data_IF_104505790884
#
_entry.id   IF_104505790884
#
_cell.length_a   1.000
_cell.length_b   1.000
_cell.length_c   1.000
_cell.angle_alpha   90.00
_cell.angle_beta   90.00
_cell.angle_gamma   90.00
#
_symmetry.space_group_name_H-M   'P 1'
#
loop_
_entity.id
_entity.type
_entity.pdbx_description
1 polymer ?
#
# COMPACT_ATOMS: atom_id res chain seq x y z
N UNK A 1 -64.51 -5.00 -13.34
CA UNK A 1 -64.55 -3.93 -12.22
C UNK A 1 -63.54 -4.36 -11.03
N UNK A 2 -63.03 -3.43 -10.44
CA UNK A 2 -62.41 -3.17 -9.55
C UNK A 2 -61.04 -3.84 -9.34
N UNK A 3 -60.19 -3.81 -9.51
CA UNK A 3 -58.80 -3.19 -8.88
C UNK A 3 -58.04 -4.42 -7.84
N UNK A 4 -56.70 -4.56 -8.19
CA UNK A 4 -55.93 -5.47 -6.87
C UNK A 4 -55.47 -4.37 -5.88
N UNK A 5 -55.10 -5.58 -5.15
CA UNK A 5 -53.79 -5.06 -3.33
C UNK A 5 -53.01 -5.43 -4.09
N UNK A 6 -51.53 -4.32 -3.95
CA UNK A 6 -50.57 -4.32 -4.15
C UNK A 6 -50.03 -4.03 -2.26
N UNK A 7 -49.25 -5.29 -2.12
CA UNK A 7 -48.35 -5.22 -0.94
C UNK A 7 -47.17 -4.50 -1.30
N UNK A 8 -46.56 -3.14 -0.69
CA UNK A 8 -45.80 -2.43 -0.49
C UNK A 8 -44.66 -2.87 0.93
N UNK A 9 -43.60 -3.48 0.92
CA UNK A 9 -42.39 -3.79 1.27
C UNK A 9 -41.96 -2.74 1.89
N UNK A 10 -41.38 -1.93 2.52
CA UNK A 10 -40.65 -0.79 3.17
C UNK A 10 -39.27 -1.25 2.69
N UNK A 11 -38.49 0.03 2.16
CA UNK A 11 -37.09 -0.28 2.19
C UNK A 11 -36.98 0.54 3.44
N UNK A 12 -36.04 0.07 4.70
CA UNK A 12 -35.14 0.47 5.60
C UNK A 12 -34.01 1.03 5.11
N UNK A 13 -33.93 2.53 4.82
CA UNK A 13 -32.50 3.04 4.86
C UNK A 13 -32.13 3.29 6.19
N UNK A 14 -31.15 2.18 6.69
CA UNK A 14 -29.78 2.69 7.45
C UNK A 14 -28.94 3.95 6.93
N UNK A 15 -29.08 5.22 7.42
CA UNK A 15 -28.52 6.60 7.34
C UNK A 15 -27.20 6.46 8.34
N UNK A 16 -26.21 5.54 8.11
CA UNK A 16 -25.22 5.63 8.94
C UNK A 16 -24.26 7.19 8.54
N UNK A 17 -24.95 8.03 9.09
CA UNK A 17 -24.35 9.62 9.18
C UNK A 17 -22.99 9.19 10.16
N UNK A 18 -21.81 8.74 9.78
CA UNK A 18 -20.93 9.01 10.92
C UNK A 18 -20.38 10.65 10.87
N UNK A 19 -20.74 10.72 12.32
CA UNK A 19 -20.34 12.14 12.78
C UNK A 19 -18.64 12.58 12.69
N UNK A 20 -17.66 13.12 11.80
CA UNK A 20 -16.82 14.01 12.11
C UNK A 20 -16.89 14.53 13.01
N UNK A 21 -16.11 13.79 14.09
CA UNK A 21 -15.31 14.44 15.52
C UNK A 21 -13.95 14.27 15.38
N UNK A 22 -13.61 15.83 15.02
CA UNK A 22 -12.05 16.02 15.61
C UNK A 22 -11.78 15.68 16.90
N UNK A 23 -11.53 14.24 16.98
CA UNK A 23 -11.01 13.69 18.34
C UNK A 23 -9.65 13.32 17.89
N UNK A 24 -8.55 14.12 18.72
CA UNK A 24 -6.98 14.29 18.51
C UNK A 24 -6.33 12.65 19.41
N UNK A 25 -7.33 11.54 19.31
CA UNK A 25 -7.90 10.31 19.91
C UNK A 25 -6.32 9.23 18.80
N UNK A 26 -6.15 8.74 19.60
CA UNK A 26 -4.93 8.08 18.82
C UNK A 26 -5.89 6.61 18.21
N UNK A 27 -4.75 6.19 17.38
CA UNK A 27 -5.61 5.05 16.56
C UNK A 27 -6.39 4.00 17.54
N UNK A 28 -7.20 3.23 17.76
CA UNK A 28 -7.91 2.15 18.17
C UNK A 28 -6.95 0.82 17.31
N UNK A 29 -5.60 0.86 18.06
CA UNK A 29 -4.50 -1.21 17.10
C UNK A 29 -6.14 -1.89 17.22
N UNK A 30 -7.15 -1.64 18.13
CA UNK A 30 -7.79 -2.98 18.27
C UNK A 30 -9.01 -2.70 16.93
N UNK A 31 -9.40 -1.83 16.22
CA UNK A 31 -10.10 -1.56 15.49
C UNK A 31 -10.16 -2.58 13.92
N UNK A 32 -11.06 -2.73 13.58
CA UNK A 32 -11.21 -3.77 12.33
C UNK A 32 -10.14 -2.79 11.27
N UNK A 33 -9.41 -3.41 9.67
CA UNK A 33 -8.60 -3.10 9.49
C UNK A 33 -9.09 -1.75 8.34
N UNK A 34 -8.19 -0.70 8.50
CA UNK A 34 -8.53 0.40 7.74
C UNK A 34 -7.27 0.98 6.94
N UNK A 35 -7.09 1.48 6.02
CA UNK A 35 -6.02 1.58 5.56
C UNK A 35 -5.86 3.30 5.52
N UNK A 36 -6.67 3.98 5.75
CA UNK A 36 -6.88 5.27 5.97
C UNK A 36 -6.29 5.25 7.47
N UNK A 37 -6.62 4.74 8.63
CA UNK A 37 -6.30 4.10 9.93
C UNK A 37 -4.94 4.32 9.78
N UNK A 38 -4.43 3.22 8.63
CA UNK A 38 -3.08 2.53 8.96
C UNK A 38 -1.80 3.62 8.78
N UNK A 39 -2.69 5.34 8.00
CA UNK A 39 -1.33 5.89 7.90
C UNK A 39 -1.52 7.27 8.79
N UNK A 40 -2.11 6.71 10.14
CA UNK A 40 -1.67 7.71 11.42
C UNK A 40 -0.23 7.00 12.05
N UNK A 41 0.18 5.98 11.40
CA UNK A 41 1.42 5.05 12.29
C UNK A 41 2.75 5.71 11.49
N UNK A 42 2.32 6.31 9.95
CA UNK A 42 3.60 6.88 9.94
C UNK A 42 3.73 7.89 9.73
N UNK A 43 4.89 8.54 10.41
CA UNK A 43 5.53 9.78 10.70
C UNK A 43 5.75 10.38 8.83
N UNK A 44 5.44 11.58 9.14
CA UNK A 44 4.91 12.29 7.67
C UNK A 44 6.53 12.58 7.17
N UNK A 45 7.91 12.56 8.32
CA UNK A 45 9.09 12.72 7.53
C UNK A 45 9.64 11.25 7.18
N UNK A 46 8.30 10.31 7.35
CA UNK A 46 9.34 9.13 6.79
C UNK A 46 9.09 8.39 5.63
N UNK A 47 8.63 9.65 4.88
CA UNK A 47 7.90 9.11 3.39
C UNK A 47 8.95 10.40 2.49
N UNK A 48 9.73 10.07 1.54
CA UNK A 48 10.23 10.74 0.94
C UNK A 48 9.17 11.30 -0.84
N UNK A 49 9.80 11.97 -1.79
CA UNK A 49 8.67 12.32 -2.94
C UNK A 49 9.78 11.71 -3.96
N UNK A 50 9.34 10.87 -4.47
CA UNK A 50 7.52 10.27 -4.58
C UNK A 50 7.23 9.46 -3.13
N UNK A 51 5.94 9.70 -2.71
CA UNK A 51 5.75 8.81 -1.98
C UNK A 51 5.42 7.33 -2.61
N UNK A 52 5.58 6.54 -1.16
CA UNK A 52 5.50 5.47 -1.83
C UNK A 52 5.64 4.57 -0.44
N UNK A 53 4.04 4.31 -0.26
CA UNK A 53 3.41 3.89 1.35
C UNK A 53 2.78 2.55 0.44
N UNK A 54 3.01 1.36 1.57
CA UNK A 54 2.54 0.23 1.55
C UNK A 54 1.95 -0.16 3.06
N UNK A 55 0.94 -1.33 2.56
CA UNK A 55 0.13 -1.60 3.79
C UNK A 55 -0.61 -2.71 3.54
N UNK A 56 -1.05 -3.78 4.90
CA UNK A 56 -1.52 -5.12 4.28
C UNK A 56 -1.99 -5.47 5.77
N UNK A 57 -2.96 -5.83 5.35
CA UNK A 57 -4.19 -6.87 6.79
C UNK A 57 -3.78 -8.35 6.15
N UNK A 58 -2.66 -9.09 6.63
CA UNK A 58 -2.29 -10.19 6.45
C UNK A 58 -3.64 -11.41 6.64
N UNK A 59 -4.32 -11.14 8.27
CA UNK A 59 -5.73 -11.48 8.44
C UNK A 59 -7.10 -11.77 7.53
N UNK A 60 -6.87 -10.90 6.77
CA UNK A 60 -8.28 -10.34 5.89
C UNK A 60 -7.50 -11.40 4.76
N UNK A 61 -6.16 -10.74 4.46
CA UNK A 61 -6.11 -11.68 2.94
C UNK A 61 -5.94 -13.62 3.19
N UNK A 62 -5.47 -13.81 4.74
CA UNK A 62 -5.44 -15.13 4.80
C UNK A 62 -6.99 -15.69 4.67
N UNK A 63 -7.89 -15.08 5.21
CA UNK A 63 -9.37 -14.88 5.45
C UNK A 63 -10.48 -14.87 3.89
N UNK A 64 -9.72 -14.38 2.99
CA UNK A 64 -9.52 -14.18 1.77
C UNK A 64 -9.44 -15.48 0.81
N UNK A 65 -8.24 -15.60 1.39
CA UNK A 65 -7.54 -17.08 0.66
C UNK A 65 -7.83 -18.10 1.27
N UNK A 66 -8.33 -18.47 2.26
CA UNK A 66 -9.02 -19.37 3.07
C UNK A 66 -7.20 -20.32 3.48
N UNK A 67 -6.47 -19.47 3.71
CA UNK A 67 -5.14 -19.95 4.36
C UNK A 67 -5.00 -19.15 5.45
N UNK A 68 -3.94 -20.16 6.28
CA UNK A 68 -3.53 -19.32 7.34
C UNK A 68 -2.28 -18.38 7.13
N UNK A 69 -2.15 -16.75 7.68
CA UNK A 69 -1.23 -16.14 6.62
C UNK A 69 0.08 -16.65 7.65
N UNK A 70 -0.20 -16.85 8.67
CA UNK A 70 1.38 -17.11 9.43
C UNK A 70 1.86 -18.40 9.85
N UNK A 71 1.17 -19.31 8.54
CA UNK A 71 2.10 -20.56 8.18
C UNK A 71 2.92 -20.10 7.36
N UNK A 72 4.27 -20.02 7.27
CA UNK A 72 5.59 -19.81 6.15
C UNK A 72 4.98 -20.41 5.10
N UNK A 73 4.80 -21.65 5.38
CA UNK A 73 4.57 -22.49 3.77
C UNK A 73 3.18 -22.01 2.51
N UNK A 74 2.42 -20.68 3.28
CA UNK A 74 1.75 -19.83 2.48
C UNK A 74 2.35 -18.67 1.94
N UNK A 75 3.45 -18.44 2.42
CA UNK A 75 4.66 -16.93 2.20
C UNK A 75 3.90 -16.33 0.54
N UNK A 76 4.39 -17.60 0.02
CA UNK A 76 3.84 -17.20 -1.61
C UNK A 76 2.94 -17.44 -1.85
N UNK A 77 1.58 -17.99 -1.30
CA UNK A 77 0.21 -17.66 -2.03
C UNK A 77 0.12 -15.65 -1.66
N UNK A 78 0.84 -15.01 -0.40
CA UNK A 78 0.76 -13.84 0.00
C UNK A 78 1.07 -12.78 -1.29
N UNK A 79 2.12 -13.88 -1.93
CA UNK A 79 2.96 -12.73 -3.27
C UNK A 79 2.04 -13.10 -4.53
N UNK A 80 0.67 -13.87 -4.68
CA UNK A 80 -0.23 -13.86 -5.51
C UNK A 80 0.65 -14.85 -6.84
N UNK A 81 1.25 -15.58 -5.93
CA UNK A 81 1.88 -17.27 -6.73
C UNK A 81 0.58 -18.46 -6.14
N UNK A 82 0.04 -18.55 -7.42
CA UNK A 82 -0.74 -19.77 -7.34
C UNK A 82 -2.44 -19.17 -6.53
N UNK A 83 -2.20 -17.83 -6.24
CA UNK A 83 -3.23 -17.34 -5.30
C UNK A 83 -3.91 -16.40 -5.91
N UNK A 84 -5.16 -15.95 -5.78
CA UNK A 84 -6.17 -14.43 -5.98
C UNK A 84 -5.86 -13.57 -4.79
N UNK A 85 -4.84 -13.60 -3.63
CA UNK A 85 -4.88 -12.79 -2.80
C UNK A 85 -3.62 -11.90 -3.37
N UNK A 86 -2.98 -10.89 -3.00
CA UNK A 86 -1.40 -10.48 -3.28
C UNK A 86 -1.33 -9.08 -2.09
N UNK A 87 -0.58 -9.61 -1.63
CA UNK A 87 0.20 -8.49 -0.38
C UNK A 87 1.45 -8.06 -0.72
N UNK A 88 1.69 -6.42 -1.54
CA UNK A 88 3.04 -6.54 -1.50
C UNK A 88 3.52 -6.15 0.07
N UNK A 89 4.79 -6.30 0.23
CA UNK A 89 6.10 -6.43 1.12
C UNK A 89 6.50 -5.33 1.16
N UNK A 90 6.83 -5.00 2.33
CA UNK A 90 7.55 -3.90 2.54
C UNK A 90 9.01 -4.14 2.58
N UNK A 91 10.02 -3.20 1.99
CA UNK A 91 11.16 -3.88 1.26
C UNK A 91 12.56 -3.92 2.68
N UNK A 92 11.72 -3.90 3.90
CA UNK A 92 13.00 -3.86 4.90
C UNK A 92 13.07 -5.44 5.42
N UNK A 93 11.62 -6.04 5.78
CA UNK A 93 11.59 -7.56 5.73
C UNK A 93 11.93 -8.61 4.57
N UNK A 94 11.66 -8.01 3.34
CA UNK A 94 12.07 -8.74 2.32
C UNK A 94 13.59 -8.99 1.90
N UNK A 95 14.43 -8.03 2.49
CA UNK A 95 15.85 -7.56 2.69
C UNK A 95 16.70 -8.81 3.65
N UNK A 96 15.51 -9.36 4.22
CA UNK A 96 16.20 -10.24 5.31
C UNK A 96 16.05 -11.38 5.58
N UNK A 97 16.82 -12.79 5.72
CA UNK A 97 16.18 -13.89 6.25
C UNK A 97 15.07 -13.95 7.42
N UNK A 98 13.95 -14.54 7.13
CA UNK A 98 13.01 -14.48 8.21
C UNK A 98 13.54 -14.74 9.72
N UNK A 99 13.50 -16.13 9.50
CA UNK A 99 14.34 -17.01 10.62
C UNK A 99 15.90 -15.56 11.52
N UNK A 100 16.17 -15.13 10.49
CA UNK A 100 17.33 -13.99 11.56
C UNK A 100 16.60 -12.62 12.15
N UNK A 101 15.76 -12.36 11.24
CA UNK A 101 14.83 -11.40 12.00
C UNK A 101 13.63 -12.26 13.22
N UNK A 102 13.42 -12.90 13.16
CA UNK A 102 12.74 -13.59 14.11
C UNK A 102 13.57 -13.81 15.67
N UNK A 103 15.05 -14.27 15.09
CA UNK A 103 16.51 -14.89 16.03
C UNK A 103 16.57 -13.29 17.02
N UNK A 104 16.26 -12.08 16.06
CA UNK A 104 17.06 -11.07 16.29
C UNK A 104 16.31 -9.86 17.13
N UNK A 105 15.16 -10.29 16.62
CA UNK A 105 13.88 -8.91 16.99
C UNK A 105 12.49 -9.42 17.85
N UNK A 106 12.74 -10.76 17.82
CA UNK A 106 11.87 -11.65 18.33
C UNK A 106 10.18 -12.07 17.68
N UNK A 107 10.33 -11.64 16.53
CA UNK A 107 9.09 -11.61 15.77
C UNK A 107 9.79 -11.80 14.26
N UNK A 108 8.70 -11.90 13.32
CA UNK A 108 8.71 -12.13 12.09
C UNK A 108 7.54 -11.42 11.76
N UNK A 109 7.43 -10.52 10.14
CA UNK A 109 6.20 -9.57 9.63
C UNK A 109 5.17 -10.53 9.48
N UNK A 110 5.86 -11.75 9.14
CA UNK A 110 4.15 -12.51 9.38
C UNK A 110 3.59 -13.24 10.50
N UNK A 111 4.10 -12.64 11.79
CA UNK A 111 3.66 -12.78 13.16
C UNK A 111 2.86 -11.59 13.28
N UNK A 112 2.47 -10.61 12.40
CA UNK A 112 1.99 -9.45 12.56
C UNK A 112 0.15 -9.84 11.73
N UNK A 113 -0.74 -8.95 12.41
CA UNK A 113 -2.01 -9.07 11.98
C UNK A 113 -1.98 -8.31 10.06
N UNK A 114 -0.97 -7.36 10.68
CA UNK A 114 -1.07 -5.85 9.74
C UNK A 114 0.17 -4.98 9.55
N UNK A 115 0.14 -4.46 8.45
CA UNK A 115 1.01 -3.60 8.07
C UNK A 115 1.06 -2.18 7.61
N UNK A 116 2.07 -1.27 7.95
CA UNK A 116 2.10 -0.04 7.07
C UNK A 116 4.18 0.21 7.05
N UNK A 117 4.01 0.31 6.03
CA UNK A 117 5.35 0.69 5.97
C UNK A 117 6.01 1.52 4.57
N UNK A 118 6.56 2.77 4.59
CA UNK A 118 6.97 3.48 3.45
C UNK A 118 8.19 2.37 2.68
N UNK A 119 7.77 1.98 1.23
CA UNK A 119 7.90 0.76 0.09
C UNK A 119 9.24 1.02 -0.17
N UNK A 120 9.41 2.22 -0.49
CA UNK A 120 10.62 3.31 -1.45
C UNK A 120 11.40 4.29 -0.83
N UNK A 121 12.62 3.83 -0.71
CA UNK A 121 13.54 5.15 0.10
C UNK A 121 14.47 5.31 0.98
N UNK A 122 15.56 5.83 0.69
CA UNK A 122 16.47 5.80 1.39
C UNK A 122 16.57 5.77 2.86
N UNK A 123 15.74 5.90 3.55
CA UNK A 123 15.22 5.28 4.64
C UNK A 123 14.10 4.55 4.86
N UNK A 124 14.21 3.24 4.47
CA UNK A 124 12.85 2.20 4.96
C UNK A 124 12.29 2.57 6.20
N UNK A 125 10.63 2.84 7.17
CA UNK A 125 10.44 2.50 7.92
C UNK A 125 8.90 1.61 7.55
N UNK A 126 9.29 0.72 8.69
CA UNK A 126 7.30 -0.28 8.63
C UNK A 126 7.16 -0.12 10.22
N UNK A 127 5.96 -0.22 10.15
CA UNK A 127 5.62 -0.46 11.62
C UNK A 127 4.09 -1.61 10.98
N UNK A 128 4.53 -3.11 12.10
CA UNK A 128 4.07 -4.19 12.64
C UNK A 128 3.05 -4.15 13.29
N UNK A 129 1.88 -4.59 13.52
CA UNK A 129 0.80 -4.19 14.19
C UNK A 129 0.24 -5.72 14.64
N UNK A 130 -0.20 -5.87 16.05
CA UNK A 130 -0.68 -7.46 15.87
C UNK A 130 -0.66 -7.00 17.39
N UNK A 131 -0.73 -8.76 17.74
CA UNK A 131 -0.53 -9.39 19.27
C UNK A 131 1.56 -9.44 19.66
N UNK A 132 1.88 -7.75 18.99
CA UNK A 132 3.23 -7.74 19.06
C UNK A 132 3.25 -6.90 20.56
N UNK A 133 4.43 -6.38 20.98
CA UNK A 133 4.29 -5.27 22.15
C UNK A 133 6.08 -5.07 22.86
N UNK A 134 6.15 -4.27 23.77
CA UNK A 134 7.49 -3.90 24.45
C UNK A 134 7.94 -5.33 24.75
N UNK A 135 7.17 -6.14 25.26
CA UNK A 135 7.63 -7.59 25.81
C UNK A 135 7.67 -8.64 24.26
N UNK A 136 8.01 -8.38 23.37
CA UNK A 136 8.28 -9.16 22.31
C UNK A 136 9.52 -8.86 21.91
N UNK A 137 9.98 -7.05 22.09
CA UNK A 137 11.74 -7.20 21.50
C UNK A 137 12.25 -8.01 22.65
N UNK A 138 13.71 -8.68 22.05
CA UNK A 138 13.96 -9.41 23.12
C UNK A 138 15.37 -8.28 23.65
N UNK A 139 15.54 -8.49 25.26
CA UNK A 139 16.87 -7.96 25.95
C UNK A 139 17.97 -7.93 25.38
N UNK A 140 18.30 -8.90 24.50
CA UNK A 140 19.65 -9.14 23.50
C UNK A 140 19.50 -7.56 22.51
N UNK A 141 18.64 -7.12 22.44
CA UNK A 141 19.06 -5.60 21.41
C UNK A 141 19.85 -5.20 22.18
N UNK A 142 20.63 -4.22 21.47
CA UNK A 142 21.27 -2.80 22.16
C UNK A 142 20.03 -1.78 22.54
N UNK A 143 20.07 -1.44 23.60
CA UNK A 143 19.37 -0.43 24.22
C UNK A 143 20.16 0.96 23.71
N UNK A 144 19.58 1.68 23.04
CA UNK A 144 19.91 3.02 22.67
C UNK A 144 19.13 4.14 23.61
N UNK A 145 18.35 4.11 24.03
CA UNK A 145 17.37 5.17 25.29
C UNK A 145 16.19 5.66 24.45
N UNK A 146 15.85 5.92 24.99
CA UNK A 146 14.68 6.49 25.05
C UNK A 146 13.34 5.33 24.47
N UNK A 147 13.45 4.36 24.87
CA UNK A 147 12.75 3.17 24.13
C UNK A 147 13.11 2.79 22.97
N UNK A 148 14.30 3.04 22.00
CA UNK A 148 14.83 2.81 21.33
C UNK A 148 16.19 1.67 21.62
N UNK A 149 15.25 0.57 20.70
CA UNK A 149 16.67 -0.71 20.77
C UNK A 149 17.06 -0.77 19.57
N UNK A 150 18.34 -1.95 19.09
CA UNK A 150 18.84 -2.06 17.67
C UNK A 150 19.35 -3.34 18.09
N UNK A 151 19.34 -3.61 16.64
CA UNK A 151 20.30 -5.03 16.54
C UNK A 151 21.84 -5.17 16.15
N UNK A 152 22.37 -4.08 16.10
CA UNK A 152 23.93 -3.42 15.69
C UNK A 152 24.17 -2.32 16.31
N UNK A 153 25.70 -2.37 16.77
CA UNK A 153 25.90 -0.86 16.86
C UNK A 153 25.97 -0.01 15.49
N UNK A 154 26.48 1.17 15.68
CA UNK A 154 26.53 1.63 14.48
C UNK A 154 25.95 3.20 14.20
N UNK A 155 26.03 3.89 13.11
CA UNK A 155 25.58 5.24 12.78
C UNK A 155 24.28 4.82 11.49
N UNK A 156 23.05 5.63 11.89
CA UNK A 156 22.08 4.99 10.90
C UNK A 156 22.46 5.05 9.37
N UNK A 157 21.96 4.21 8.78
CA UNK A 157 22.15 3.87 7.50
C UNK A 157 23.28 3.90 6.81
N UNK A 158 24.77 3.46 7.73
CA UNK A 158 25.81 3.11 7.59
C UNK A 158 26.03 2.10 7.30
N UNK A 159 26.50 1.14 6.25
CA UNK A 159 26.48 -0.01 6.70
C UNK A 159 27.76 -0.76 6.72
N UNK A 160 27.56 -1.99 7.31
CA UNK A 160 28.78 -2.94 7.93
C UNK A 160 28.81 -4.04 7.27
N UNK A 161 29.85 -4.15 6.04
CA UNK A 161 29.33 -5.95 5.81
C UNK A 161 30.45 -7.15 6.38
N UNK A 162 30.69 -6.05 7.26
CA UNK A 162 31.64 -7.34 8.30
C UNK A 162 30.33 -8.16 9.64
N UNK A 163 29.64 -6.90 9.74
CA UNK A 163 28.48 -7.95 10.77
C UNK A 163 27.49 -8.59 10.43
N UNK A 164 26.88 -9.67 11.12
CA UNK A 164 25.65 -10.64 10.46
C UNK A 164 24.93 -10.03 11.42
N UNK A 165 23.76 -9.06 11.06
CA UNK A 165 22.64 -8.23 11.47
C UNK A 165 21.17 -8.55 10.59
N UNK A 166 20.24 -7.44 10.84
CA UNK A 166 19.11 -8.16 10.38
C UNK A 166 19.05 -7.67 8.68
N UNK A 167 19.58 -6.37 8.03
CA UNK A 167 20.30 -5.94 7.06
C UNK A 167 21.15 -6.04 6.34
N UNK A 168 20.94 -6.96 5.05
CA UNK A 168 22.05 -7.95 4.47
C UNK A 168 23.26 -6.95 4.13
N UNK A 169 23.30 -5.79 4.37
CA UNK A 169 24.62 -5.12 3.98
C UNK A 169 25.03 -4.60 5.60
N UNK A 170 24.57 -5.25 6.43
CA UNK A 170 25.12 -4.51 7.98
C UNK A 170 24.05 -2.97 8.43
N UNK A 171 23.67 -2.92 7.85
CA UNK A 171 23.14 -1.47 8.47
C UNK A 171 22.17 -1.62 9.93
N UNK A 172 22.72 -0.82 10.51
CA UNK A 172 22.01 -1.16 11.89
C UNK A 172 20.37 -1.12 11.83
N UNK A 173 19.49 -1.16 12.00
CA UNK A 173 17.73 -1.82 12.06
C UNK A 173 17.28 -0.99 13.79
N UNK A 174 16.86 -0.25 13.59
CA UNK A 174 16.50 0.46 14.90
C UNK A 174 15.25 -0.09 15.14
N UNK A 175 14.73 -0.50 16.40
CA UNK A 175 13.12 -0.59 17.05
C UNK A 175 12.53 -0.02 17.87
N UNK A 176 11.04 0.30 17.98
CA UNK A 176 10.54 0.61 18.79
C UNK A 176 9.48 0.03 19.12
N UNK A 177 8.91 -0.16 20.55
CA UNK A 177 7.69 -0.98 20.49
C UNK A 177 6.17 0.21 21.25
N UNK A 178 4.94 0.06 20.77
CA UNK A 178 4.37 0.60 21.23
C UNK A 178 2.87 0.07 21.45
N UNK A 179 2.43 -0.61 22.67
CA UNK A 179 0.76 -1.34 22.72
C UNK A 179 1.40 -2.89 21.83
N UNK A 180 0.40 -2.56 20.97
CA UNK A 180 0.33 -3.90 20.09
C UNK A 180 0.90 -3.51 18.59
N UNK A 181 2.40 -2.86 19.10
CA UNK A 181 3.11 -2.62 17.81
C UNK A 181 4.04 -2.31 17.57
N UNK A 182 4.95 -2.98 16.91
CA UNK A 182 6.42 -2.56 16.50
C UNK A 182 6.90 -1.81 15.08
N UNK A 183 7.77 -0.86 15.45
CA UNK A 183 8.15 0.34 14.35
C UNK A 183 9.69 -0.55 14.15
N UNK A 184 9.90 -0.55 13.11
CA UNK A 184 11.58 -0.86 12.28
C UNK A 184 11.38 0.20 11.77
N UNK A 185 13.20 0.81 11.94
CA UNK A 185 14.27 1.21 10.46
C UNK A 185 15.25 1.74 10.75
N UNK A 186 16.19 1.81 9.01
CA UNK A 186 17.30 2.23 9.37
C UNK A 186 17.69 3.52 9.62
N UNK A 187 16.55 4.36 10.20
CA UNK A 187 16.77 5.94 11.13
C UNK A 187 16.25 5.89 12.66
N UNK A 188 16.87 6.13 13.36
CA UNK A 188 16.84 6.23 14.64
C UNK A 188 15.67 7.79 14.75
N UNK A 189 15.94 9.13 14.11
CA UNK A 189 14.70 10.10 14.23
C UNK A 189 14.27 9.05 13.81
N UNK A 190 14.17 8.46 13.12
CA UNK A 190 12.38 8.19 12.49
C UNK A 190 11.10 6.97 13.51
N UNK A 191 12.01 6.60 14.13
CA UNK A 191 11.44 5.33 15.12
C UNK A 191 11.06 6.29 16.30
N UNK A 192 12.41 7.15 16.89
CA UNK A 192 11.99 8.08 17.69
C UNK A 192 10.64 9.28 17.43
N UNK A 193 10.40 9.77 16.37
CA UNK A 193 9.38 10.47 15.35
C UNK A 193 7.89 10.01 15.85
N UNK A 194 8.06 8.20 15.48
CA UNK A 194 7.06 7.58 15.87
C UNK A 194 6.60 7.35 17.30
N UNK A 195 7.66 6.95 18.29
CA UNK A 195 7.98 7.00 19.39
C UNK A 195 6.76 8.58 20.21
N UNK A 196 6.58 9.73 19.66
CA UNK A 196 6.02 11.01 19.88
C UNK A 196 4.57 10.49 19.50
N UNK A 197 3.90 11.00 20.72
CA UNK A 197 2.51 10.83 20.12
C UNK A 197 1.67 12.17 19.43
N UNK A 198 2.63 12.92 19.29
CA UNK A 198 1.82 14.77 19.04
C UNK A 198 2.61 14.94 17.17
N UNK A 199 3.39 13.91 16.72
CA UNK A 199 3.95 14.33 15.77
C UNK A 199 2.88 14.41 14.59
N UNK A 200 2.97 14.98 13.11
CA UNK A 200 2.50 14.77 11.72
C UNK A 200 2.68 13.62 10.94
N UNK A 201 1.72 13.14 10.82
CA UNK A 201 1.24 11.58 10.28
C UNK A 201 0.92 11.87 8.83
N UNK A 202 1.03 10.72 8.24
CA UNK A 202 0.62 10.75 7.08
C UNK A 202 -1.01 10.87 6.77
N UNK A 203 -1.52 10.89 7.90
CA UNK A 203 -3.05 11.11 7.65
C UNK A 203 -3.76 12.51 8.44
N UNK A 204 -2.18 13.27 8.16
CA UNK A 204 -2.82 14.74 8.07
C UNK A 204 -2.33 15.14 6.43
N UNK A 205 -2.11 13.84 5.51
CA UNK A 205 -2.17 14.32 4.03
C UNK A 205 -3.84 14.28 3.66
N UNK A 206 -4.35 15.03 3.19
CA UNK A 206 -5.73 15.33 2.52
C UNK A 206 -5.58 14.15 1.16
N UNK A 207 -4.88 14.25 0.97
CA UNK A 207 -4.89 13.87 -0.74
C UNK A 207 -4.53 12.04 -0.86
N UNK A 208 -3.79 11.94 0.28
CA UNK A 208 -3.87 10.46 0.54
C UNK A 208 -4.58 9.57 1.31
N UNK A 209 -5.36 10.15 2.32
CA UNK A 209 -6.37 10.05 3.07
C UNK A 209 -7.89 9.96 2.19
N UNK A 210 -8.41 10.91 1.14
CA UNK A 210 -9.33 10.42 0.23
C UNK A 210 -8.77 9.23 -0.86
N UNK A 211 -7.71 9.26 -1.03
CA UNK A 211 -7.61 7.18 -1.78
C UNK A 211 -7.68 6.78 -0.88
N UNK A 212 -7.25 6.61 0.54
CA UNK A 212 -7.09 5.16 1.51
C UNK A 212 -8.81 5.31 1.89
N UNK A 213 -9.46 6.48 2.04
CA UNK A 213 -10.47 5.96 2.38
C UNK A 213 -11.49 5.07 0.93
N UNK A 214 -11.28 5.95 -0.16
CA UNK A 214 -11.92 5.43 -1.31
C UNK A 214 -11.49 3.78 -1.36
N UNK A 215 -10.36 3.18 -1.09
CA UNK A 215 -9.75 1.75 -1.19
C UNK A 215 -10.97 1.17 0.49
N UNK A 216 -10.88 1.89 1.23
CA UNK A 216 -11.16 1.12 2.30
C UNK A 216 -12.49 0.58 1.87
N UNK A 217 -13.97 1.83 0.81
CA UNK A 217 -14.83 1.69 0.35
C UNK A 217 -15.53 0.59 0.14
N UNK A 218 -13.91 -0.12 -0.52
CA UNK A 218 -14.43 -1.37 -1.48
C UNK A 218 -13.27 -2.56 -1.23
N UNK A 219 -13.50 -2.86 0.10
CA UNK A 219 -12.97 -3.96 1.14
C UNK A 219 -11.75 -4.18 0.69
N UNK A 220 -10.29 -3.58 0.34
CA UNK A 220 -9.35 -4.05 0.05
C UNK A 220 -8.23 -4.51 1.32
N UNK A 221 -7.65 -5.54 1.42
CA UNK A 221 -6.58 -6.33 2.15
C UNK A 221 -5.21 -5.82 2.42
N UNK A 222 -5.03 -5.38 1.04
CA UNK A 222 -3.55 -4.60 1.19
C UNK A 222 -3.58 -2.98 -0.13
N UNK A 223 -3.06 -2.75 -0.12
CA UNK A 223 -2.64 -1.48 -0.81
C UNK A 223 -1.39 -0.83 -1.01
N UNK A 224 -0.77 -0.24 -2.18
CA UNK A 224 -0.26 1.04 -2.27
C UNK A 224 -0.49 2.12 -2.59
N UNK A 225 -0.07 2.93 -2.01
CA UNK A 225 -0.54 4.93 -2.18
C UNK A 225 0.78 5.38 -2.98
N UNK A 226 0.65 5.87 -3.67
CA UNK A 226 1.87 6.69 -4.40
C UNK A 226 1.94 7.91 -5.34
N UNK A 227 2.46 8.90 -5.32
CA UNK A 227 2.83 10.05 -6.10
C UNK A 227 2.68 9.34 -7.51
N UNK A 228 2.09 9.86 -8.15
CA UNK A 228 2.25 9.47 -9.82
C UNK A 228 3.51 10.41 -10.57
N UNK A 229 4.23 9.40 -11.54
CA UNK A 229 5.06 9.70 -11.82
C UNK A 229 5.33 10.79 -13.15
N UNK A 230 5.80 11.28 -12.62
CA UNK A 230 6.03 12.84 -14.22
C UNK A 230 5.94 11.97 -15.48
N UNK A 231 5.26 12.25 -16.63
CA UNK A 231 5.20 11.93 -18.23
C UNK A 231 7.25 12.35 -18.43
N UNK A 232 7.71 11.49 -18.79
CA UNK A 232 9.11 11.69 -18.90
C UNK A 232 9.91 10.61 -20.02
N UNK A 233 10.39 11.61 -21.39
CA UNK A 233 10.91 11.08 -22.33
C UNK A 233 11.49 10.33 -22.36
N UNK A 234 11.53 9.09 -23.06
CA UNK A 234 13.01 8.49 -22.84
C UNK A 234 14.24 9.26 -23.64
N UNK A 235 15.16 9.24 -23.02
CA UNK A 235 16.09 10.23 -23.23
C UNK A 235 17.20 9.33 -24.15
N UNK A 236 16.85 8.03 -23.75
CA UNK A 236 17.87 7.24 -24.80
C UNK A 236 17.48 6.78 -26.32
N UNK A 237 16.13 7.19 -26.68
CA UNK A 237 15.62 6.91 -28.07
C UNK A 237 16.27 8.03 -29.20
N UNK A 238 15.84 7.53 -30.55
CA UNK A 238 16.52 7.97 -31.28
C UNK A 238 15.57 9.67 -31.25
N UNK A 239 15.67 10.61 -32.23
CA UNK A 239 15.27 12.30 -32.23
C UNK A 239 13.52 11.69 -32.76
N UNK A 240 13.58 11.23 -33.46
CA UNK A 240 12.39 10.84 -34.30
C UNK A 240 11.16 9.97 -33.78
N UNK A 241 11.85 8.90 -33.04
CA UNK A 241 11.09 8.05 -32.12
C UNK A 241 10.46 8.64 -30.83
N UNK A 242 11.26 9.06 -30.10
CA UNK A 242 11.21 10.05 -28.67
C UNK A 242 9.59 11.40 -29.14
N UNK A 243 9.59 11.50 -30.35
CA UNK A 243 8.49 12.62 -30.78
C UNK A 243 6.96 11.68 -30.80
N UNK A 244 7.24 10.71 -31.00
CA UNK A 244 6.36 9.32 -31.67
C UNK A 244 5.88 8.53 -30.17
N UNK A 245 6.89 8.55 -30.05
CA UNK A 245 6.57 7.94 -28.57
C UNK A 245 5.80 8.49 -27.60
N UNK A 246 6.48 10.15 -27.40
CA UNK A 246 5.36 11.06 -26.30
C UNK A 246 3.69 10.79 -27.01
N UNK A 247 3.58 11.25 -28.54
CA UNK A 247 2.15 11.19 -28.23
C UNK A 247 1.48 9.98 -28.51
N UNK A 248 2.17 8.49 -28.94
CA UNK A 248 1.85 7.14 -28.05
C UNK A 248 1.17 6.94 -26.86
N UNK A 249 2.31 8.04 -25.95
CA UNK A 249 1.96 8.07 -24.66
C UNK A 249 1.21 8.83 -23.58
N UNK A 250 1.13 10.07 -24.19
CA UNK A 250 0.15 11.16 -24.11
C UNK A 250 -1.22 10.36 -24.68
N UNK A 251 -1.62 9.89 -25.56
CA UNK A 251 -2.67 9.09 -26.48
C UNK A 251 -2.97 8.15 -24.96
N UNK A 252 -2.39 7.13 -24.50
CA UNK A 252 -2.32 6.06 -23.25
C UNK A 252 -2.22 7.09 -22.40
N UNK A 253 -2.35 7.62 -21.78
CA UNK A 253 -2.36 8.38 -20.66
C UNK A 253 -3.89 9.40 -20.36
N UNK A 254 -3.70 9.11 -18.75
CA UNK A 254 -5.35 9.85 -18.34
C UNK A 254 -5.12 11.33 -19.25
N UNK A 255 -6.28 11.75 -19.92
CA UNK A 255 -6.87 13.20 -19.98
C UNK A 255 -6.41 14.23 -19.36
N UNK A 256 -7.31 13.97 -17.76
CA UNK A 256 -7.01 14.97 -16.83
C UNK A 256 -6.10 14.46 -16.02
N UNK A 257 -5.22 15.43 -15.12
CA UNK A 257 -4.28 15.13 -14.18
C UNK A 257 -4.47 14.55 -13.16
N UNK A 258 -3.78 13.86 -12.49
CA UNK A 258 -4.31 13.46 -10.84
C UNK A 258 -2.95 13.58 -10.40
N UNK A 259 -3.00 13.70 -8.98
CA UNK A 259 -1.78 13.52 -8.26
C UNK A 259 -1.52 13.27 -7.06
N UNK A 260 -2.41 11.97 -6.73
CA UNK A 260 -2.23 10.72 -5.92
C UNK A 260 -2.69 9.29 -6.65
N UNK A 261 -2.09 8.09 -6.89
CA UNK A 261 -2.85 6.68 -6.84
C UNK A 261 -2.95 5.84 -6.00
N UNK A 262 -3.99 5.50 -5.41
CA UNK A 262 -3.82 4.28 -4.63
C UNK A 262 -4.53 3.00 -5.43
N UNK A 263 -3.39 1.77 -5.12
CA UNK A 263 -3.82 0.13 -6.19
C UNK A 263 -4.52 -0.63 -4.64
N UNK A 264 -5.15 -1.01 -4.39
CA UNK A 264 -5.62 -2.04 -3.68
C UNK A 264 -6.17 -3.54 -4.02
N UNK A 265 -5.75 -4.41 -3.38
CA UNK A 265 -6.04 -5.65 -3.64
C UNK A 265 -7.56 -6.30 -2.53
N UNK A 266 -8.14 -7.32 -3.65
CA UNK A 266 -9.26 -7.94 -2.85
C UNK A 266 -8.69 -9.42 -3.78
N UNK A 267 -9.87 -10.43 -3.18
CA UNK A 267 -9.48 -11.65 -3.62
C UNK A 267 -10.10 -11.58 -5.24
N UNK A 268 -9.07 -11.96 -6.04
CA UNK A 268 -9.10 -11.72 -7.59
C UNK A 268 -9.51 -11.06 -8.48
N UNK A 269 -9.02 -9.76 -7.29
CA UNK A 269 -9.60 -7.96 -8.21
C UNK A 269 -8.49 -7.12 -8.03
N UNK A 270 -8.58 -5.93 -8.55
CA UNK A 270 -7.62 -4.87 -8.15
C UNK A 270 -8.36 -3.63 -8.08
N UNK A 271 -7.93 -2.83 -7.54
CA UNK A 271 -9.01 -1.68 -7.63
C UNK A 271 -8.04 -0.08 -7.08
N UNK A 272 -8.37 0.73 -8.52
CA UNK A 272 -7.05 1.34 -8.89
C UNK A 272 -8.31 2.60 -8.25
N UNK A 273 -7.37 3.57 -7.34
CA UNK A 273 -7.95 4.93 -6.98
C UNK A 273 -7.05 6.48 -7.69
N UNK A 274 -7.68 6.82 -8.41
CA UNK A 274 -6.88 8.08 -8.85
C UNK A 274 -8.11 9.60 -8.48
N UNK A 275 -6.97 10.36 -7.66
CA UNK A 275 -7.61 11.24 -6.92
C UNK A 275 -6.91 12.49 -7.98
N UNK A 276 -7.94 13.66 -8.35
CA UNK A 276 -8.01 14.40 -9.24
C UNK A 276 -8.38 15.61 -8.64
N UNK A 277 -7.79 17.16 -9.39
CA UNK A 277 -8.16 18.32 -8.89
C UNK A 277 -9.92 18.55 -8.54
N UNK A 278 -11.09 17.62 -9.96
CA UNK A 278 -12.19 17.81 -10.24
C UNK A 278 -13.40 16.13 -10.33
N UNK A 279 -13.83 16.09 -10.40
CA UNK A 279 -14.68 14.92 -10.52
C UNK A 279 -14.23 14.53 -11.91
N UNK A 280 -13.52 13.34 -11.86
CA UNK A 280 -13.42 12.43 -13.22
C UNK A 280 -13.76 12.04 -13.71
N UNK A 281 -13.26 12.17 -15.21
CA UNK A 281 -14.07 11.67 -16.34
C UNK A 281 -13.91 9.96 -16.06
N UNK A 282 -15.07 9.47 -15.99
CA UNK A 282 -15.35 8.08 -15.72
C UNK A 282 -15.01 7.02 -16.96
N UNK A 283 -15.75 7.50 -17.89
CA UNK A 283 -15.91 7.18 -19.32
C UNK A 283 -14.53 7.11 -20.41
N UNK A 284 -13.60 7.98 -19.65
CA UNK A 284 -12.25 7.88 -20.46
C UNK A 284 -11.70 6.92 -19.16
N UNK A 285 -11.59 7.17 -17.88
CA UNK A 285 -11.34 6.14 -17.63
C UNK A 285 -10.99 4.72 -17.55
N UNK A 286 -12.52 4.27 -18.05
CA UNK A 286 -13.09 3.17 -18.18
C UNK A 286 -12.07 2.26 -19.72
N UNK A 287 -12.52 3.61 -20.41
CA UNK A 287 -11.63 3.43 -21.82
C UNK A 287 -10.14 3.28 -22.09
N UNK A 288 -9.33 3.83 -21.18
CA UNK A 288 -8.01 3.72 -20.76
C UNK A 288 -7.73 1.98 -20.43
N UNK A 289 -8.49 1.68 -19.32
CA UNK A 289 -7.93 0.12 -18.99
C UNK A 289 -8.71 -1.21 -19.81
N UNK A 290 -9.81 -0.40 -20.46
CA UNK A 290 -10.76 -1.13 -21.13
C UNK A 290 -9.65 -1.12 -22.94
N UNK A 291 -9.37 -0.63 -23.20
CA UNK A 291 -8.83 -0.59 -24.52
C UNK A 291 -7.09 -0.44 -24.41
N UNK A 292 -6.37 0.27 -23.38
CA UNK A 292 -5.12 0.06 -23.28
C UNK A 292 -4.22 -1.16 -23.65
N UNK A 293 -3.35 -0.88 -23.96
CA UNK A 293 -2.12 -1.67 -24.21
C UNK A 293 -0.93 -1.16 -23.25
N UNK A 294 -0.54 -2.68 -22.81
CA UNK A 294 1.05 -2.31 -21.88
C UNK A 294 2.19 -2.40 -23.14
N UNK A 295 2.85 -0.86 -22.04
CA UNK A 295 4.06 -0.36 -23.27
C UNK A 295 5.02 -1.26 -23.00
N UNK A 296 5.08 -1.98 -21.91
CA UNK A 296 6.41 -3.19 -21.82
C UNK A 296 6.37 -4.35 -22.88
N UNK A 297 5.15 -4.95 -23.06
CA UNK A 297 4.75 -6.51 -23.57
C UNK A 297 3.98 -5.95 -24.78
N UNK A 298 3.58 -4.75 -24.91
CA UNK A 298 2.65 -4.41 -26.40
C UNK A 298 1.33 -5.09 -26.32
N UNK A 299 1.01 -6.03 -25.15
CA UNK A 299 -0.38 -6.91 -24.96
C UNK A 299 -1.37 -6.01 -24.43
N UNK A 300 -2.81 -6.18 -24.70
CA UNK A 300 -3.99 -5.44 -24.44
C UNK A 300 -4.28 -5.61 -23.09
N UNK A 301 -3.95 -4.48 -22.75
CA UNK A 301 -4.34 -4.75 -20.65
C UNK A 301 -5.55 -5.60 -20.23
N UNK A 302 -6.56 -5.71 -21.25
CA UNK A 302 -7.60 -6.56 -21.16
C UNK A 302 -7.49 -7.92 -21.38
N UNK A 303 -6.04 -8.51 -21.49
CA UNK A 303 -6.01 -10.00 -21.44
C UNK A 303 -4.86 -10.11 -20.38
N UNK A 304 -5.28 -9.38 -19.51
CA UNK A 304 -4.64 -9.61 -17.60
C UNK A 304 -5.82 -8.84 -16.78
N UNK A 305 -6.22 -7.93 -16.88
CA UNK A 305 -7.15 -7.31 -16.48
C UNK A 305 -8.46 -6.65 -16.83
N UNK A 306 -9.22 -7.04 -16.62
CA UNK A 306 -10.72 -6.92 -17.42
C UNK A 306 -11.80 -5.48 -16.36
N UNK A 307 -11.96 -4.85 -17.07
CA UNK A 307 -13.12 -3.92 -16.48
C UNK A 307 -14.19 -4.26 -15.89
N UNK A 308 -13.91 -4.42 -14.60
CA UNK A 308 -15.44 -4.79 -13.49
C UNK A 308 -16.30 -3.62 -13.59
N UNK A 309 -15.92 -2.76 -12.86
CA UNK A 309 -16.72 -1.45 -12.65
C UNK A 309 -15.88 -0.23 -12.94
N UNK A 310 -16.48 1.18 -13.29
CA UNK A 310 -15.68 2.70 -13.17
C UNK A 310 -16.85 3.44 -12.32
N UNK A 311 -16.45 4.02 -11.12
CA UNK A 311 -17.14 4.77 -10.44
C UNK A 311 -16.38 5.97 -9.67
N UNK A 312 -17.13 7.02 -9.32
CA UNK A 312 -16.18 8.75 -8.89
C UNK A 312 -17.17 8.90 -7.20
N UNK A 313 -16.25 8.54 -6.45
CA UNK A 313 -16.60 9.28 -5.24
C UNK A 313 -16.07 10.84 -4.82
N UNK A 314 -16.43 11.79 -5.26
CA UNK A 314 -16.25 13.37 -5.34
C UNK A 314 -14.76 13.79 -6.36
N UNK A 315 -13.73 13.60 -6.18
CA UNK A 315 -12.64 13.85 -6.96
C UNK A 315 -11.58 12.72 -7.30
N UNK A 316 -12.55 11.36 -6.59
CA UNK A 316 -11.72 9.88 -6.58
C UNK A 316 -12.63 9.36 -7.50
N UNK A 317 -11.69 9.15 -8.35
CA UNK A 317 -11.67 7.95 -9.63
C UNK A 317 -11.34 6.78 -9.17
N UNK A 318 -12.26 5.82 -8.93
CA UNK A 318 -12.24 3.73 -8.84
C UNK A 318 -12.33 2.89 -9.74
N UNK A 319 -11.53 2.52 -10.35
CA UNK A 319 -11.18 1.15 -11.47
C UNK A 319 -11.06 -0.10 -10.56
N UNK A 320 -12.73 -0.98 -10.69
CA UNK A 320 -12.10 -2.25 -10.39
C UNK A 320 -12.05 -3.16 -11.69
N UNK A 321 -10.65 -4.33 -11.53
CA UNK A 321 -10.40 -4.87 -12.31
C UNK A 321 -10.31 -6.79 -11.82
N UNK A 322 -11.04 -7.27 -12.63
CA UNK A 322 -11.16 -8.51 -12.50
C UNK A 322 -9.63 -8.96 -13.22
N UNK A 323 -8.51 -9.91 -12.21
CA UNK A 323 -7.52 -10.52 -12.60
C UNK A 323 -7.99 -12.20 -13.50
N UNK A 324 -7.42 -12.02 -14.51
CA UNK A 324 -7.82 -12.87 -15.80
C UNK A 324 -6.92 -14.05 -15.31
N UNK A 325 -7.89 -15.28 -15.40
CA UNK A 325 -7.36 -16.34 -15.19
C UNK A 325 -6.02 -16.41 -15.57
N UNK A 326 -4.82 -17.34 -14.91
CA UNK A 326 -3.54 -17.62 -15.24
C UNK A 326 -3.08 -15.78 -15.53
N UNK A 327 -3.09 -14.58 -15.36
CA UNK A 327 -2.69 -13.62 -14.91
C UNK A 327 -2.22 -13.39 -13.46
N UNK A 328 -1.27 -13.10 -12.76
CA UNK A 328 -1.02 -12.35 -11.34
C UNK A 328 -1.75 -11.38 -10.88
N UNK A 329 -1.73 -11.73 -9.84
CA UNK A 329 -2.95 -10.09 -9.20
C UNK A 329 -1.18 -9.05 -9.04
N UNK A 330 -0.20 -9.44 -8.62
CA UNK A 330 0.68 -8.40 -9.06
C UNK A 330 0.82 -7.74 -9.95
N UNK A 331 0.44 -8.23 -11.07
CA UNK A 331 0.91 -7.19 -12.33
C UNK A 331 0.27 -5.59 -12.19
N UNK A 332 -0.47 -5.41 -11.67
CA UNK A 332 -1.06 -3.61 -11.54
C UNK A 332 0.07 -3.42 -10.45
N UNK A 333 0.73 -4.09 -9.60
CA UNK A 333 2.16 -2.95 -9.31
C UNK A 333 3.24 -3.31 -10.11
N UNK A 334 3.59 -4.16 -10.56
CA UNK A 334 4.47 -4.41 -11.52
C UNK A 334 4.03 -3.29 -12.67
N UNK A 335 3.18 -3.02 -13.24
CA UNK A 335 2.78 -1.75 -14.27
C UNK A 335 3.23 -0.63 -13.70
N UNK A 336 2.67 -0.21 -12.56
CA UNK A 336 3.47 1.18 -11.54
C UNK A 336 4.99 1.14 -11.62
N UNK A 337 5.88 0.16 -11.19
CA UNK A 337 6.70 -0.08 -11.48
C UNK A 337 7.73 0.76 -12.13
N UNK A 338 7.01 -0.31 -13.93
CA UNK A 338 6.96 0.14 -14.75
C UNK A 338 6.46 1.38 -15.77
N UNK A 339 6.08 2.14 -14.89
CA UNK A 339 5.46 3.56 -15.33
C UNK A 339 4.72 3.21 -16.53
N UNK A 340 3.58 2.16 -16.12
CA UNK A 340 2.79 1.98 -17.38
C UNK A 340 1.79 3.13 -17.24
N UNK A 341 1.08 3.41 -18.65
CA UNK A 341 0.92 5.24 -19.23
C UNK A 341 -0.76 5.82 -18.15
N UNK A 342 -0.93 4.63 -17.36
CA UNK A 342 -2.37 4.45 -16.51
C UNK A 342 -2.07 4.65 -15.08
N UNK A 343 -0.80 5.05 -14.95
CA UNK A 343 -0.07 5.34 -13.80
C UNK A 343 0.76 6.73 -14.02
N UNK A 344 0.65 7.37 -14.89
CA UNK A 344 1.55 8.83 -15.12
C UNK A 344 0.58 9.49 -15.27
N UNK A 345 1.14 10.96 -14.81
CA UNK A 345 0.36 12.13 -15.00
C UNK A 345 1.06 12.93 -16.12
N UNK A 346 0.40 14.14 -16.78
CA UNK A 346 0.59 14.98 -17.39
C UNK A 346 1.35 16.08 -16.92
#
# INVERSE_FOLDING_TARGET
MRRPLRATAAALALSCLALAGCSTGGVDIDSKWSLAASLEQVPSTAVGSPRFVVAGDLEGAGRAGGFDPHDEKNAQRLLGLDSAVYLPFPELPTRSDPAVVEKLAGFDLLDADRYVANGQGAQPFTVAMGDLGPDTLPDSLKDLGDGVRSDLDGEDGAPNIAREGIDQIGRPIRFAAKKHAIAMSTSTPLVRDWLGDDGPTLADDKALVEVAKALDGEDVFSAILTDPMPMAPDLTATPGSAAQQMEALEKATPATPFDTIGIGWKRGQVVVAYRFAEEPDVAALEAIWRDGTLFTTQSPIADRLTVASVTAKGNVGIVTLDVVEGSSPALAEQMLLTREPVFVTR
#
